data_IF_199431058541
#
_entry.id   IF_199431058541
#
_cell.length_a   1.000
_cell.length_b   1.000
_cell.length_c   1.000
_cell.angle_alpha   90.00
_cell.angle_beta   90.00
_cell.angle_gamma   90.00
#
_symmetry.space_group_name_H-M   'P 1'
#
loop_
_entity.id
_entity.type
_entity.pdbx_description
1 polymer ?
#
# COMPACT_ATOMS: atom_id res chain seq x y z
N UNK A 1 3.16 -3.54 20.37
CA UNK A 1 3.00 -2.36 21.43
C UNK A 1 1.43 -1.63 21.21
N UNK A 2 1.14 -0.96 22.62
CA UNK A 2 -0.40 -0.78 22.62
C UNK A 2 0.13 0.81 22.58
N UNK A 3 -1.22 2.06 22.36
CA UNK A 3 -1.16 2.96 22.06
C UNK A 3 -0.32 3.79 23.25
N UNK A 4 -0.77 3.35 24.35
CA UNK A 4 0.15 4.27 25.30
C UNK A 4 1.50 3.93 25.36
N UNK A 5 1.75 2.43 25.18
CA UNK A 5 3.66 2.40 24.85
C UNK A 5 3.92 3.15 23.54
N UNK A 6 2.95 3.61 22.61
CA UNK A 6 3.57 4.30 21.70
C UNK A 6 3.88 5.68 21.47
N UNK A 7 2.96 6.28 22.45
CA UNK A 7 2.82 7.86 22.93
C UNK A 7 4.21 8.19 23.72
N UNK A 8 4.06 7.51 25.34
CA UNK A 8 5.16 7.22 26.31
C UNK A 8 6.72 6.99 25.62
N UNK A 9 6.73 5.97 24.38
CA UNK A 9 7.95 5.89 23.71
C UNK A 9 8.42 6.73 22.73
N UNK A 10 7.44 7.48 22.13
CA UNK A 10 8.01 8.70 21.22
C UNK A 10 8.57 9.89 21.98
N UNK A 11 7.38 10.26 23.02
CA UNK A 11 8.04 11.17 24.14
C UNK A 11 9.75 11.25 24.58
N UNK A 12 9.87 9.96 24.96
CA UNK A 12 11.04 9.57 25.30
C UNK A 12 12.37 9.88 24.29
N UNK A 13 11.63 9.20 22.95
CA UNK A 13 12.56 9.07 21.78
C UNK A 13 12.90 10.50 20.91
N UNK A 14 11.78 11.29 21.12
CA UNK A 14 11.84 12.80 20.45
C UNK A 14 12.59 14.03 21.88
N UNK A 15 12.28 13.35 22.61
CA UNK A 15 13.62 14.50 23.94
C UNK A 15 14.55 14.02 23.84
N UNK A 16 15.04 12.61 23.71
CA UNK A 16 16.49 11.62 23.60
C UNK A 16 17.04 12.87 22.52
N UNK A 17 16.72 12.50 21.32
CA UNK A 17 17.26 12.82 20.18
C UNK A 17 17.31 14.35 19.85
N UNK A 18 16.61 14.96 20.60
CA UNK A 18 16.59 16.95 20.68
C UNK A 18 18.25 17.33 21.54
N UNK A 19 17.66 16.29 22.69
CA UNK A 19 19.66 17.04 23.66
C UNK A 19 21.11 17.25 22.73
N UNK A 20 20.69 16.61 21.28
CA UNK A 20 22.25 16.88 20.28
C UNK A 20 22.47 18.33 20.02
N UNK A 21 21.89 19.48 20.40
CA UNK A 21 21.87 20.88 20.74
C UNK A 21 23.30 21.27 21.34
N UNK A 22 23.84 21.87 20.69
CA UNK A 22 24.82 22.57 21.33
C UNK A 22 24.22 23.75 22.81
N UNK A 23 25.63 23.24 23.86
CA UNK A 23 25.13 23.80 25.27
C UNK A 23 24.83 25.12 25.18
N UNK A 24 23.75 25.87 25.67
CA UNK A 24 23.05 26.93 25.82
C UNK A 24 21.59 27.56 25.18
N UNK A 25 20.84 26.25 25.16
CA UNK A 25 19.35 26.73 24.56
C UNK A 25 18.62 26.15 25.06
N UNK A 26 17.63 26.60 25.90
CA UNK A 26 16.37 26.26 26.86
C UNK A 26 16.13 25.13 26.96
N UNK A 27 16.44 24.15 27.94
CA UNK A 27 15.64 22.98 28.09
C UNK A 27 14.28 22.73 28.28
N UNK A 28 13.19 23.40 27.25
CA UNK A 28 11.99 22.93 27.34
C UNK A 28 12.01 21.73 26.60
N UNK A 29 11.46 20.51 27.01
CA UNK A 29 11.25 19.03 26.45
C UNK A 29 9.94 19.63 24.94
N UNK A 30 10.31 19.08 24.05
CA UNK A 30 9.29 18.86 22.86
C UNK A 30 8.20 18.14 23.35
N UNK A 31 7.40 18.78 23.12
CA UNK A 31 5.65 17.86 23.60
C UNK A 31 5.03 18.09 22.25
N UNK A 32 4.69 17.00 21.63
CA UNK A 32 3.67 16.95 20.93
C UNK A 32 2.10 16.17 21.18
N UNK A 33 1.33 16.71 20.80
CA UNK A 33 -0.34 16.42 20.98
C UNK A 33 -0.53 15.10 20.37
N UNK A 34 -1.37 14.25 21.07
CA UNK A 34 -1.64 12.84 20.62
C UNK A 34 -1.93 12.36 19.10
N UNK A 35 -2.55 14.16 18.47
CA UNK A 35 -3.33 14.13 17.34
C UNK A 35 -1.76 13.92 16.21
N UNK A 36 -0.85 14.55 16.30
CA UNK A 36 0.59 15.88 16.13
C UNK A 36 1.02 13.38 15.99
N UNK A 37 0.98 12.37 17.40
CA UNK A 37 2.04 11.39 16.83
C UNK A 37 0.97 11.02 15.97
N UNK A 38 -0.13 10.61 16.11
CA UNK A 38 -0.86 9.91 15.65
C UNK A 38 -0.26 10.00 14.22
N UNK A 39 -0.72 11.10 13.52
CA UNK A 39 -0.14 11.87 11.93
C UNK A 39 0.94 11.18 12.05
N UNK A 40 1.92 11.62 12.52
CA UNK A 40 3.95 11.22 12.45
C UNK A 40 3.67 9.31 12.32
N UNK A 41 3.17 8.67 13.14
CA UNK A 41 2.74 7.47 13.35
C UNK A 41 2.47 6.42 11.92
N UNK A 42 1.43 6.95 11.61
CA UNK A 42 -0.10 6.42 10.33
C UNK A 42 1.11 6.80 9.02
N UNK A 43 1.67 8.02 8.95
CA UNK A 43 2.79 8.56 7.99
C UNK A 43 4.10 7.63 7.89
N UNK A 44 4.65 7.26 8.71
CA UNK A 44 5.76 6.49 9.11
C UNK A 44 5.37 4.87 9.05
N UNK A 45 4.02 4.13 9.08
CA UNK A 45 3.83 3.34 9.20
C UNK A 45 3.78 2.89 7.48
N UNK A 46 2.74 4.02 7.09
CA UNK A 46 2.71 3.81 4.96
C UNK A 46 4.08 3.80 4.35
N UNK A 47 4.92 4.47 5.04
CA UNK A 47 6.53 4.61 4.63
C UNK A 47 7.03 3.70 4.53
N UNK A 48 7.17 3.00 5.54
CA UNK A 48 7.70 1.21 6.34
C UNK A 48 6.78 0.47 5.02
N UNK A 49 5.71 0.54 4.67
CA UNK A 49 5.28 -0.67 4.00
C UNK A 49 6.22 -0.96 3.00
N UNK A 50 6.14 0.68 2.34
CA UNK A 50 6.52 0.72 0.94
C UNK A 50 7.38 0.50 0.66
N UNK A 51 8.39 1.00 1.68
CA UNK A 51 9.95 0.75 1.43
C UNK A 51 9.94 -0.71 2.14
N UNK A 52 9.59 -1.72 3.00
CA UNK A 52 9.48 -3.27 2.84
C UNK A 52 9.16 -4.17 1.61
N UNK A 53 7.92 -3.42 0.68
CA UNK A 53 7.79 -4.08 -0.63
C UNK A 53 8.34 -3.49 -1.90
N UNK A 54 9.01 -2.71 -1.84
CA UNK A 54 9.87 -2.06 -2.95
C UNK A 54 11.37 -2.44 -2.66
N UNK A 55 11.83 -3.08 -1.51
CA UNK A 55 13.46 -3.17 -0.93
C UNK A 55 14.11 -2.56 -0.43
N UNK A 56 13.21 -1.29 -0.56
CA UNK A 56 14.52 -0.46 -0.25
C UNK A 56 15.38 -0.45 1.52
N UNK A 57 14.72 -0.81 2.51
CA UNK A 57 14.75 -0.77 3.80
C UNK A 57 16.15 -2.06 3.37
N UNK A 58 15.13 -3.25 3.12
CA UNK A 58 16.53 -4.65 3.60
C UNK A 58 17.63 -4.67 1.87
N UNK A 59 17.31 -4.09 1.10
CA UNK A 59 18.03 -4.74 -0.53
C UNK A 59 17.16 -5.47 -1.22
N UNK A 60 16.08 -6.49 -0.55
CA UNK A 60 15.06 -7.31 -0.72
C UNK A 60 13.74 -6.86 -0.85
N UNK A 61 13.07 -7.30 -1.84
CA UNK A 61 11.35 -6.94 -2.26
C UNK A 61 10.98 -8.03 -1.32
N UNK A 62 9.34 -7.82 -1.36
CA UNK A 62 8.47 -8.22 -0.59
C UNK A 62 8.40 -9.86 -0.88
N UNK A 63 8.55 -10.15 -2.08
CA UNK A 63 8.42 -11.37 -2.96
C UNK A 63 9.71 -12.08 -2.37
N UNK A 64 10.75 -11.83 -2.59
CA UNK A 64 12.11 -12.60 -2.21
C UNK A 64 12.56 -13.22 -0.73
N UNK A 65 11.66 -12.63 -0.11
CA UNK A 65 12.10 -13.23 1.79
C UNK A 65 10.89 -13.78 2.45
N UNK A 66 10.64 -15.15 3.10
CA UNK A 66 9.98 -15.48 3.65
C UNK A 66 9.36 -14.12 4.76
N UNK A 67 10.50 -13.72 5.43
CA UNK A 67 10.31 -12.86 6.37
C UNK A 67 9.48 -11.62 6.06
N UNK A 68 9.84 -10.68 5.06
CA UNK A 68 8.95 -9.76 4.90
C UNK A 68 7.57 -10.07 4.36
N UNK A 69 7.26 -11.50 3.86
CA UNK A 69 5.98 -11.66 3.33
C UNK A 69 4.96 -12.16 4.66
N UNK A 70 5.70 -12.65 5.87
CA UNK A 70 5.41 -12.66 7.02
C UNK A 70 5.13 -11.21 7.81
N UNK A 71 6.05 -9.94 7.75
CA UNK A 71 5.75 -8.51 8.12
C UNK A 71 4.90 -8.12 7.91
N UNK A 72 4.11 -8.24 6.39
CA UNK A 72 3.37 -7.61 5.86
C UNK A 72 1.81 -8.34 5.72
N UNK A 73 2.14 -9.74 6.28
CA UNK A 73 0.21 -10.76 5.94
C UNK A 73 -0.44 -10.20 6.73
N UNK A 74 -0.61 -9.60 7.75
CA UNK A 74 -1.88 -8.46 7.96
C UNK A 74 -2.31 -8.15 6.73
N UNK A 75 -1.83 -7.14 6.02
CA UNK A 75 -2.36 -6.30 5.18
C UNK A 75 -2.31 -6.74 3.74
N UNK A 76 -2.57 -8.46 3.29
CA UNK A 76 -2.90 -9.12 2.52
C UNK A 76 -4.28 -9.73 2.77
N UNK A 77 -4.41 -8.90 1.27
CA UNK A 77 -6.12 -9.42 0.66
C UNK A 77 -6.40 -9.92 -0.50
N UNK A 78 -7.84 -10.71 -0.84
CA UNK A 78 -7.79 -11.18 -1.74
C UNK A 78 -8.96 -10.70 -2.07
N UNK A 79 -9.29 -10.21 -3.47
CA UNK A 79 -11.12 -9.75 -4.16
C UNK A 79 -10.90 -10.28 -5.03
N UNK A 80 -12.03 -10.87 -5.69
CA UNK A 80 -12.43 -11.21 -6.99
C UNK A 80 -13.81 -10.20 -7.19
N UNK A 81 -13.54 -9.72 -8.55
CA UNK A 81 -14.15 -9.42 -9.13
C UNK A 81 -15.38 -10.01 -10.41
N UNK A 82 -16.43 -9.36 -10.52
CA UNK A 82 -17.59 -10.41 -11.56
C UNK A 82 -17.01 -9.73 -12.69
N UNK A 83 -17.79 -10.45 -13.63
CA UNK A 83 -17.56 -9.93 -14.99
C UNK A 83 -17.81 -7.92 -14.88
N UNK A 84 -16.97 -7.46 -15.96
CA UNK A 84 -16.88 -6.08 -15.24
C UNK A 84 -18.11 -5.90 -16.93
N UNK A 85 -19.18 -4.86 -16.77
CA UNK A 85 -20.04 -4.12 -17.32
C UNK A 85 -20.00 -3.27 -18.53
N UNK A 86 -18.52 -2.31 -18.10
CA UNK A 86 -18.25 -1.53 -18.91
C UNK A 86 -17.08 -1.88 -19.34
N UNK A 87 -16.97 -1.73 -21.04
CA UNK A 87 -15.77 -1.67 -21.83
C UNK A 87 -15.00 -0.42 -21.65
N UNK A 88 -13.23 -0.99 -21.51
CA UNK A 88 -12.67 -0.03 -21.76
C UNK A 88 -12.26 0.87 -22.88
N UNK A 89 -11.22 1.45 -23.02
CA UNK A 89 -10.97 2.43 -24.25
C UNK A 89 -10.29 1.42 -25.79
N UNK A 90 -9.94 0.23 -24.75
CA UNK A 90 -9.44 -0.81 -26.34
C UNK A 90 -10.30 -1.32 -26.63
N UNK A 91 -10.18 -1.63 -27.60
CA UNK A 91 -11.46 -3.22 -28.44
C UNK A 91 -10.63 -4.46 -27.68
N UNK A 92 -12.02 -5.24 -27.09
CA UNK A 92 -11.82 -6.14 -26.28
C UNK A 92 -11.07 -5.82 -24.65
N UNK A 93 -11.28 -5.03 -24.06
CA UNK A 93 -10.91 -4.32 -23.04
C UNK A 93 -12.09 -4.12 -22.21
N UNK A 94 -11.73 -4.80 -20.38
CA UNK A 94 -12.42 -4.99 -19.33
C UNK A 94 -12.35 -3.76 -18.47
N UNK A 95 -13.28 -2.79 -18.20
CA UNK A 95 -12.78 -1.72 -16.73
C UNK A 95 -13.13 -2.62 -15.16
N UNK A 96 -12.41 -2.36 -14.30
CA UNK A 96 -12.60 -2.94 -13.04
C UNK A 96 -11.57 -1.69 -12.08
N UNK A 97 -13.12 -1.62 -11.42
CA UNK A 97 -12.38 -0.51 -10.12
C UNK A 97 -12.03 -0.93 -8.94
N UNK A 98 -10.63 -0.30 -8.70
CA UNK A 98 -10.29 -0.92 -7.37
C UNK A 98 -10.76 0.00 -6.19
N UNK A 99 -10.59 -0.83 -5.15
CA UNK A 99 -10.90 -0.29 -3.97
C UNK A 99 -9.77 0.63 -3.85
N UNK A 100 -10.34 2.22 -2.81
CA UNK A 100 -8.84 2.85 -2.36
C UNK A 100 -8.26 2.48 -1.42
N UNK A 101 -8.42 1.00 -0.93
CA UNK A 101 -7.30 0.56 -0.09
C UNK A 101 -6.43 -0.59 -0.90
N UNK A 102 -6.60 -0.36 -1.88
CA UNK A 102 -5.50 -1.49 -2.83
C UNK A 102 -4.53 -0.37 -2.84
N UNK A 103 -2.86 -0.74 -2.23
CA UNK A 103 -1.58 -0.31 -2.47
C UNK A 103 -0.82 -0.69 -3.38
N UNK A 104 -0.35 -2.48 -3.72
CA UNK A 104 0.07 -3.14 -4.40
C UNK A 104 -0.39 -4.10 -4.73
N UNK A 105 -0.56 -4.63 -6.18
CA UNK A 105 -1.10 -5.98 -6.43
C UNK A 105 -0.02 -6.68 -6.50
N UNK A 106 -0.15 -8.35 -5.91
CA UNK A 106 0.80 -8.91 -5.67
C UNK A 106 0.47 -10.30 -6.61
N UNK A 107 -0.56 -10.48 -6.97
CA UNK A 107 -0.86 -11.27 -7.94
C UNK A 107 -2.13 -11.26 -8.48
N UNK A 108 -2.51 -11.64 -9.70
CA UNK A 108 -3.50 -11.50 -10.43
C UNK A 108 -4.31 -12.92 -11.06
N UNK A 109 -5.04 -13.09 -11.78
CA UNK A 109 -5.94 -14.32 -12.68
C UNK A 109 -6.97 -13.81 -12.97
N UNK A 110 -7.01 -14.50 -13.97
CA UNK A 110 -8.20 -14.11 -14.81
C UNK A 110 -9.18 -15.30 -15.12
N UNK A 111 -10.40 -15.76 -15.74
CA UNK A 111 -10.98 -16.58 -15.62
C UNK A 111 -12.02 -16.64 -16.88
N UNK A 112 -12.16 -17.37 -17.82
CA UNK A 112 -13.32 -17.16 -19.06
C UNK A 112 -13.81 -18.49 -18.99
N UNK A 113 -14.92 -18.85 -19.52
CA UNK A 113 -15.62 -19.95 -20.10
C UNK A 113 -16.23 -19.91 -21.09
N UNK A 114 -15.16 -18.62 -22.46
CA UNK A 114 -15.75 -18.89 -23.60
C UNK A 114 -15.19 -19.62 -24.52
N UNK A 115 -16.63 -20.31 -25.07
CA UNK A 115 -16.40 -21.60 -26.06
C UNK A 115 -15.63 -21.45 -26.87
N UNK A 116 -14.96 -20.82 -27.45
CA UNK A 116 -13.84 -20.49 -27.97
C UNK A 116 -12.61 -20.88 -27.31
N UNK A 117 -12.13 -20.95 -26.49
CA UNK A 117 -10.76 -21.94 -25.64
C UNK A 117 -11.43 -23.46 -25.67
N UNK A 118 -10.56 -24.05 -25.37
CA UNK A 118 -10.30 -25.25 -25.75
C UNK A 118 -10.56 -25.98 -24.17
N UNK A 119 -10.92 -25.45 -23.32
CA UNK A 119 -11.18 -25.56 -21.64
C UNK A 119 -12.34 -24.95 -21.43
N UNK A 120 -13.32 -25.99 -20.49
CA UNK A 120 -14.42 -25.38 -19.87
C UNK A 120 -14.32 -24.42 -19.69
N UNK A 121 -13.36 -23.70 -18.77
CA UNK A 121 -12.90 -22.83 -17.18
C UNK A 121 -11.15 -22.62 -17.60
N UNK A 122 -10.95 -22.00 -18.60
CA UNK A 122 -9.76 -20.94 -18.43
C UNK A 122 -9.43 -20.45 -17.81
N UNK A 123 -7.93 -20.09 -17.29
CA UNK A 123 -7.33 -19.43 -16.50
C UNK A 123 -6.38 -18.57 -17.05
N UNK A 124 -6.39 -17.29 -17.08
CA UNK A 124 -5.11 -16.19 -17.50
C UNK A 124 -4.12 -15.88 -16.76
N UNK A 125 -3.02 -15.92 -16.58
CA UNK A 125 -1.80 -14.84 -16.65
C UNK A 125 -2.01 -13.45 -17.00
N UNK A 126 -2.42 -12.72 -15.54
CA UNK A 126 -2.58 -11.13 -16.25
C UNK A 126 -1.04 -10.63 -16.04
N UNK A 127 -0.58 -9.96 -17.68
CA UNK A 127 0.36 -9.33 -17.26
C UNK A 127 0.52 -7.74 -17.34
N UNK A 128 1.03 -6.94 -16.34
CA UNK A 128 0.88 -5.33 -16.24
C UNK A 128 1.94 -5.19 -17.39
N UNK A 129 1.24 -4.11 -18.43
CA UNK A 129 1.99 -3.20 -18.93
C UNK A 129 1.75 -1.83 -18.72
N UNK A 130 2.99 -1.02 -18.94
CA UNK A 130 2.96 0.54 -19.04
C UNK A 130 2.66 0.78 -19.90
N UNK A 131 1.49 2.02 -20.22
CA UNK A 131 0.94 3.12 -21.29
C UNK A 131 1.77 2.95 -22.55
N UNK A 132 3.38 3.52 -22.52
CA UNK A 132 4.05 3.43 -23.34
C UNK A 132 4.77 2.19 -24.03
N UNK A 133 4.51 0.98 -23.49
CA UNK A 133 5.33 0.07 -24.12
C UNK A 133 3.70 -0.78 -24.57
N UNK A 134 2.51 -0.48 -24.24
CA UNK A 134 1.28 -1.01 -24.25
C UNK A 134 0.67 -1.54 -25.99
N UNK A 135 1.27 -0.33 -26.97
CA UNK A 135 1.14 -0.67 -28.44
C UNK A 135 1.83 -1.59 -28.79
N UNK A 136 3.47 -1.54 -28.46
CA UNK A 136 4.58 -2.22 -28.58
C UNK A 136 4.03 -4.00 -28.47
N UNK A 137 3.46 -3.79 -26.88
CA UNK A 137 3.41 -5.01 -26.72
C UNK A 137 2.49 -5.94 -27.30
N UNK A 138 1.15 -5.07 -27.19
CA UNK A 138 -0.15 -5.73 -27.81
C UNK A 138 0.46 -6.06 -29.65
N UNK A 139 0.50 -5.61 -29.97
CA UNK A 139 1.16 -6.08 -31.91
C UNK A 139 1.76 -6.74 -31.66
N UNK A 140 2.86 -7.05 -30.57
CA UNK A 140 3.39 -8.36 -30.56
C UNK A 140 3.13 -10.02 -30.21
N UNK A 141 3.03 -10.91 -31.32
CA UNK A 141 2.31 -11.70 -31.28
C UNK A 141 2.83 -12.78 -30.03
N UNK A 142 3.93 -12.45 -29.89
CA UNK A 142 4.54 -13.30 -28.49
C UNK A 142 4.11 -13.14 -27.13
N UNK A 143 3.99 -11.52 -27.04
CA UNK A 143 3.69 -10.94 -25.82
C UNK A 143 2.41 -10.31 -25.55
N UNK A 144 1.90 -10.21 -26.85
CA UNK A 144 0.39 -9.86 -26.35
C UNK A 144 -0.84 -10.64 -25.93
N UNK A 145 -2.18 -10.42 -25.63
CA UNK A 145 -3.17 -10.90 -25.12
C UNK A 145 -3.10 -12.43 -26.56
N UNK A 146 -3.47 -13.42 -25.52
CA UNK A 146 -3.38 -14.85 -26.22
C UNK A 146 -4.40 -15.74 -25.25
N UNK A 147 -4.33 -16.88 -25.78
CA UNK A 147 -5.32 -17.99 -24.93
C UNK A 147 -5.02 -17.98 -23.43
N UNK A 148 -3.55 -17.71 -22.93
CA UNK A 148 -3.21 -18.09 -21.77
C UNK A 148 -3.10 -16.87 -20.99
N UNK A 149 -2.61 -15.04 -21.18
CA UNK A 149 -2.46 -14.14 -21.03
C UNK A 149 -3.25 -13.03 -21.57
N UNK A 150 -3.33 -12.03 -20.67
CA UNK A 150 -4.21 -10.89 -20.76
C UNK A 150 -3.22 -9.92 -20.33
N UNK A 151 -3.54 -8.56 -20.76
CA UNK A 151 -2.42 -7.53 -20.97
C UNK A 151 -3.61 -6.64 -19.63
N UNK A 152 -2.95 -5.90 -18.72
CA UNK A 152 -3.07 -4.85 -17.76
C UNK A 152 -2.87 -3.28 -18.06
N UNK A 153 -3.25 -2.64 -18.07
CA UNK A 153 -3.08 -1.22 -17.94
C UNK A 153 -3.26 -0.49 -16.64
N UNK A 154 -2.67 -0.24 -15.73
CA UNK A 154 -3.23 0.81 -14.83
C UNK A 154 -4.14 2.30 -15.40
N UNK A 155 -5.09 2.59 -14.68
CA UNK A 155 -6.32 3.48 -14.69
C UNK A 155 -6.21 4.21 -13.98
N UNK A 156 -6.55 5.71 -13.65
CA UNK A 156 -6.73 6.14 -12.30
C UNK A 156 -7.42 5.74 -11.38
N UNK A 157 -8.35 4.98 -11.63
CA UNK A 157 -9.21 4.49 -10.71
C UNK A 157 -9.31 2.72 -10.46
N UNK A 158 -8.63 2.51 -11.24
CA UNK A 158 -8.66 0.85 -11.33
C UNK A 158 -7.80 0.30 -12.57
N UNK A 159 -8.10 -0.80 -13.03
CA UNK A 159 -7.33 -1.70 -14.09
C UNK A 159 -8.36 -1.87 -15.20
N UNK A 160 -7.14 -1.51 -16.44
CA UNK A 160 -8.29 -2.00 -17.99
C UNK A 160 -7.42 -3.35 -18.35
N UNK A 161 -8.09 -4.11 -18.04
CA UNK A 161 -7.81 -5.71 -18.64
C UNK A 161 -8.32 -5.91 -20.18
N UNK A 162 -7.23 -6.47 -21.08
CA UNK A 162 -7.37 -6.37 -22.69
C UNK A 162 -7.07 -8.05 -22.62
N UNK A 163 -8.16 -8.08 -23.42
CA UNK A 163 -8.04 -9.71 -23.77
C UNK A 163 -8.75 -10.17 -24.86
N UNK A 164 -8.45 -11.21 -25.63
CA UNK A 164 -9.32 -12.01 -27.09
C UNK A 164 -10.43 -12.38 -26.83
N UNK A 165 -10.38 -13.06 -25.42
CA UNK A 165 -11.49 -13.29 -24.42
C UNK A 165 -12.51 -12.66 -24.38
N UNK A 166 -14.16 -13.45 -23.35
CA UNK A 166 -14.42 -13.13 -22.70
C UNK A 166 -14.12 -13.46 -21.02
N UNK A 167 -14.16 -12.34 -20.20
CA UNK A 167 -13.45 -12.20 -18.69
C UNK A 167 -14.82 -12.61 -17.93
N UNK A 168 -14.86 -13.43 -17.58
CA UNK A 168 -16.19 -13.88 -16.21
C UNK A 168 -15.69 -13.14 -14.62
N UNK A 169 -14.50 -13.44 -14.14
CA UNK A 169 -14.00 -12.94 -13.46
C UNK A 169 -12.13 -12.22 -13.42
N UNK A 170 -12.20 -11.70 -12.03
CA UNK A 170 -10.86 -11.38 -12.45
C UNK A 170 -10.67 -11.44 -10.48
N UNK A 171 -9.31 -11.78 -10.53
CA UNK A 171 -9.21 -12.06 -9.00
C UNK A 171 -7.84 -11.64 -8.31
N UNK A 172 -7.79 -10.81 -7.94
CA UNK A 172 -6.54 -10.04 -7.38
C UNK A 172 -6.14 -10.14 -6.04
N UNK A 173 -4.70 -10.33 -5.80
CA UNK A 173 -4.23 -10.42 -4.17
C UNK A 173 -3.30 -9.08 -3.99
N UNK A 174 -3.54 -8.72 -3.34
CA UNK A 174 -2.59 -7.08 -2.66
C UNK A 174 -3.02 -6.69 -1.83
N UNK A 175 -1.43 -6.03 -1.58
CA UNK A 175 -1.57 -5.33 -0.02
C UNK A 175 -2.31 -4.27 0.31
N UNK A 176 -2.91 -4.18 1.02
CA UNK A 176 -4.16 -3.42 1.24
C UNK A 176 -3.24 -1.77 2.19
N UNK A 177 -3.93 -0.63 2.37
CA UNK A 177 -3.04 0.29 2.70
C UNK A 177 -3.43 0.20 4.39
N UNK A 178 -2.94 0.10 5.21
CA UNK A 178 -2.54 0.13 6.81
C UNK A 178 -3.68 0.97 7.19
N UNK A 179 -4.64 0.68 8.02
CA UNK A 179 -5.40 1.65 8.94
C UNK A 179 -4.28 2.36 9.76
N UNK A 180 -4.83 3.88 9.99
CA UNK A 180 -4.29 5.20 10.51
C UNK A 180 -4.16 4.33 12.10
N UNK A 181 -2.59 4.77 12.55
CA UNK A 181 -2.55 4.87 14.24
C UNK A 181 -2.93 5.82 14.86
N UNK A 182 -3.95 5.67 15.39
CA UNK A 182 -4.94 6.82 16.06
C UNK A 182 -4.89 6.59 17.51
N UNK A 183 -3.91 7.27 18.23
CA UNK A 183 -3.33 6.57 19.74
C UNK A 183 -4.85 7.08 20.60
N UNK A 184 -5.31 8.08 20.76
CA UNK A 184 -6.78 8.69 21.43
C UNK A 184 -7.89 8.79 19.92
N UNK A 185 -9.04 8.83 20.91
CA UNK A 185 -10.63 9.56 20.52
C UNK A 185 -10.40 10.50 19.62
N UNK A 186 -10.24 10.97 18.78
CA UNK A 186 -10.37 12.24 18.44
C UNK A 186 -11.07 13.58 17.92
N UNK A 187 -10.88 14.34 18.74
CA UNK A 187 -12.40 15.57 18.90
C UNK A 187 -13.07 15.80 17.38
N UNK A 188 -14.44 16.16 17.53
CA UNK A 188 -15.31 16.30 16.07
C UNK A 188 -14.46 17.23 15.41
N UNK A 189 -14.35 16.76 14.28
CA UNK A 189 -13.72 17.75 13.10
C UNK A 189 -11.91 17.18 13.33
N UNK A 190 -11.84 16.93 13.34
CA UNK A 190 -10.26 15.79 12.92
C UNK A 190 -10.72 14.38 12.59
N UNK A 191 -9.94 14.16 11.69
CA UNK A 191 -9.53 12.71 11.63
C UNK A 191 -8.61 12.62 10.61
N UNK A 192 -8.07 11.23 10.56
CA UNK A 192 -6.79 10.61 9.94
C UNK A 192 -7.38 9.39 9.01
N UNK A 193 -7.06 9.59 7.40
CA UNK A 193 -7.52 9.16 6.86
C UNK A 193 -9.52 8.37 6.65
N UNK A 194 -10.06 9.38 6.94
CA UNK A 194 -11.43 9.91 7.60
C UNK A 194 -11.88 9.24 9.05
N UNK A 195 -10.61 8.30 9.40
CA UNK A 195 -11.24 7.79 10.74
C UNK A 195 -10.79 8.83 12.16
N UNK A 196 -11.57 8.57 13.35
CA UNK A 196 -11.45 9.70 14.01
C UNK A 196 -11.40 8.83 15.99
N UNK A 197 -11.58 7.27 15.06
CA UNK A 197 -11.58 6.73 16.49
C UNK A 197 -10.11 5.75 16.86
N UNK A 198 -9.94 5.63 18.02
CA UNK A 198 -8.90 4.75 18.68
C UNK A 198 -8.75 3.61 17.80
N UNK A 199 -7.19 3.72 17.01
CA UNK A 199 -7.07 2.42 16.47
C UNK A 199 -5.45 1.79 16.59
N UNK A 200 -5.19 0.71 16.27
CA UNK A 200 -4.07 0.15 16.95
C UNK A 200 -3.27 -0.19 15.61
N UNK A 201 -2.43 -0.33 15.63
CA UNK A 201 -1.38 -0.99 14.99
C UNK A 201 -1.49 -2.55 14.07
N UNK A 202 -1.73 -2.45 13.07
CA UNK A 202 -2.44 -3.96 12.83
C UNK A 202 -0.96 -4.99 12.00
N UNK A 203 0.04 -3.79 11.76
CA UNK A 203 1.58 -4.58 11.23
C UNK A 203 2.27 -5.24 12.44
N UNK A 204 2.98 -6.49 12.16
CA UNK A 204 3.82 -7.04 13.31
C UNK A 204 4.52 -6.23 14.22
N UNK A 205 4.60 -7.04 15.13
CA UNK A 205 5.21 -6.30 16.44
C UNK A 205 6.45 -5.76 16.12
N UNK A 206 7.71 -6.54 15.35
CA UNK A 206 8.61 -6.50 14.95
C UNK A 206 9.09 -4.70 14.82
N UNK A 207 8.21 -4.51 13.53
CA UNK A 207 8.09 -3.47 12.68
C UNK A 207 7.55 -2.08 14.09
N UNK A 208 7.02 -2.26 14.91
CA UNK A 208 6.50 -1.23 16.00
C UNK A 208 7.86 -0.28 15.96
N UNK A 209 8.75 -0.73 16.48
CA UNK A 209 10.09 -0.19 17.15
C UNK A 209 10.77 0.71 15.80
N UNK A 210 10.62 0.44 14.11
CA UNK A 210 10.58 0.69 13.01
C UNK A 210 9.82 2.15 12.91
N UNK A 211 8.49 2.08 13.04
CA UNK A 211 8.18 2.95 13.13
C UNK A 211 7.62 3.79 14.00
N UNK A 212 8.10 3.39 14.94
CA UNK A 212 8.11 4.87 15.97
C UNK A 212 9.48 5.42 16.24
N UNK A 213 10.40 5.00 15.03
CA UNK A 213 11.62 5.49 14.86
C UNK A 213 11.78 6.63 13.70
N UNK A 214 10.62 6.06 12.76
CA UNK A 214 10.97 6.99 11.71
C UNK A 214 9.72 7.90 11.86
N UNK A 215 8.79 7.55 12.77
CA UNK A 215 7.93 8.95 13.21
C UNK A 215 8.03 9.87 13.81
N UNK A 216 9.46 9.57 14.64
CA UNK A 216 10.03 10.43 15.18
C UNK A 216 11.23 11.73 14.78
N UNK A 217 11.74 10.52 13.88
CA UNK A 217 12.62 11.16 12.84
C UNK A 217 11.83 12.31 11.88
N UNK A 218 10.52 11.60 11.61
CA UNK A 218 10.01 13.26 10.85
C UNK A 218 9.58 14.22 11.80
N UNK A 219 9.28 13.73 12.84
CA UNK A 219 8.61 14.97 13.43
C UNK A 219 10.19 16.34 13.67
N UNK A 220 10.82 15.44 14.30
CA UNK A 220 12.07 16.16 13.97
C UNK A 220 12.96 16.72 12.82
N UNK A 221 12.49 16.06 12.06
CA UNK A 221 12.49 16.97 10.45
C UNK A 221 11.55 18.32 10.25
N UNK A 222 10.44 18.12 10.79
CA UNK A 222 8.94 18.99 10.64
C UNK A 222 9.60 20.36 11.24
N UNK A 223 10.22 20.19 12.45
CA UNK A 223 10.28 21.30 13.61
C UNK A 223 11.71 21.95 13.01
N UNK A 224 12.36 21.63 12.68
CA UNK A 224 13.91 21.79 12.49
C UNK A 224 14.00 22.85 11.00
N UNK A 225 13.03 22.42 10.38
CA UNK A 225 12.88 23.09 8.76
C UNK A 225 11.56 24.51 9.28
N UNK A 226 11.03 24.63 10.35
CA UNK A 226 10.24 25.54 10.65
C UNK A 226 10.73 26.93 11.65
N UNK A 227 11.79 26.32 11.37
CA UNK A 227 13.12 27.50 12.34
C UNK A 227 14.06 28.20 11.68
N UNK A 228 13.55 28.17 10.03
CA UNK A 228 14.27 29.31 8.97
C UNK A 228 13.65 30.59 8.85
#
# INVERSE_FOLDING_TARGET
MTNEEFSNEFDVLANSNSITKPFGLTDTPLEFNEYEKSVFLTKAQETIVRALYSGNLTGKSFEETEDLRKYLSALVKTKTFKKADAYGLNTGSYLYNLDSDVMFITYETATSTDKKLCSDKAQFEVLPVTQDEFFSTYNNPFRGANERRILRLDIDSGVELISKYDIDSYTIRYISKPNPIILIDLPDGLSIDNENKETKCELNSVLHRLILEEAVNEALKSRSSTSK
#
